data_IF_323709969177
#
_entry.id   IF_323709969177
#
_cell.length_a   1.000
_cell.length_b   1.000
_cell.length_c   1.000
_cell.angle_alpha   90.00
_cell.angle_beta   90.00
_cell.angle_gamma   90.00
#
_symmetry.space_group_name_H-M   'P 1'
#
loop_
_entity.id
_entity.type
_entity.pdbx_description
1 polymer ?
#
# COMPACT_ATOMS: atom_id res chain seq x y z
N UNK A 1 0.58 -9.86 15.02
CA UNK A 1 -0.16 -11.03 15.50
C UNK A 1 0.33 -11.96 14.15
N UNK A 2 0.68 -13.38 14.42
CA UNK A 2 1.17 -14.38 13.09
C UNK A 2 0.07 -15.33 13.39
N UNK A 3 -0.63 -16.12 12.62
CA UNK A 3 -1.43 -17.60 12.54
C UNK A 3 -0.72 -18.29 11.57
N UNK A 4 -0.78 -19.12 11.76
CA UNK A 4 -0.01 -20.39 11.12
C UNK A 4 -1.12 -21.48 11.30
N UNK A 5 -1.37 -22.44 10.05
CA UNK A 5 -2.06 -23.62 10.18
C UNK A 5 -1.12 -24.71 10.24
N UNK A 6 -1.83 -25.47 11.52
CA UNK A 6 -0.58 -26.60 11.68
C UNK A 6 -1.51 -27.91 11.34
N UNK A 7 -1.12 -28.96 11.01
CA UNK A 7 -1.49 -30.03 10.66
C UNK A 7 -0.54 -31.37 11.80
N UNK A 8 -1.64 -31.64 12.55
CA UNK A 8 -0.90 -32.87 13.48
C UNK A 8 -2.19 -33.97 13.50
N UNK A 9 -1.83 -34.97 12.95
CA UNK A 9 -2.12 -35.98 12.81
C UNK A 9 -4.03 -37.07 12.85
N UNK A 10 -4.54 -35.59 11.35
CA UNK A 10 -5.94 -35.99 11.22
C UNK A 10 -6.90 -34.63 12.01
N UNK A 11 -6.22 -33.59 12.25
CA UNK A 11 -6.74 -32.01 12.58
C UNK A 11 -5.79 -31.25 11.87
N UNK A 12 -6.04 -30.33 11.48
CA UNK A 12 -5.80 -28.98 10.46
C UNK A 12 -6.26 -27.90 12.03
N UNK A 13 -5.79 -27.10 12.90
CA UNK A 13 -5.65 -26.02 13.87
C UNK A 13 -5.12 -24.87 13.22
N UNK A 14 -5.60 -23.94 13.65
CA UNK A 14 -4.52 -22.22 13.43
C UNK A 14 -3.68 -21.80 14.89
N UNK A 15 -3.05 -21.84 15.11
CA UNK A 15 -1.95 -21.20 16.08
C UNK A 15 -1.97 -19.87 15.77
N UNK A 16 -2.48 -19.07 16.92
CA UNK A 16 -2.06 -17.59 16.88
C UNK A 16 -1.29 -16.92 17.74
N UNK A 17 -0.40 -16.39 17.48
CA UNK A 17 0.66 -15.88 18.08
C UNK A 17 0.09 -14.48 18.15
N UNK A 18 0.54 -13.58 19.31
CA UNK A 18 0.02 -12.53 20.02
C UNK A 18 1.23 -11.68 20.21
N UNK A 19 1.83 -10.84 19.91
CA UNK A 19 2.72 -9.94 20.63
C UNK A 19 2.35 -8.82 21.62
N UNK A 20 1.48 -9.77 22.15
CA UNK A 20 1.43 -9.14 23.81
C UNK A 20 -0.11 -10.04 24.24
N UNK A 21 -0.26 -10.28 25.65
CA UNK A 21 -1.04 -11.26 26.31
C UNK A 21 -2.64 -10.37 25.48
N UNK A 22 -3.63 -11.17 25.59
CA UNK A 22 -4.95 -10.79 25.01
C UNK A 22 -5.71 -10.59 26.35
N UNK A 23 -6.51 -9.75 26.52
CA UNK A 23 -7.75 -9.51 27.20
C UNK A 23 -9.11 -10.74 27.11
N UNK A 24 -10.02 -10.43 28.57
CA UNK A 24 -10.26 -12.25 28.70
C UNK A 24 -11.56 -11.39 27.41
N UNK A 25 -12.21 -10.30 27.06
CA UNK A 25 -13.23 -10.08 26.08
C UNK A 25 -12.31 -10.77 24.56
N UNK A 26 -11.28 -10.47 24.37
CA UNK A 26 -10.49 -10.71 23.08
C UNK A 26 -10.41 -12.41 23.09
N UNK A 27 -10.18 -13.13 24.22
CA UNK A 27 -10.14 -14.68 24.01
C UNK A 27 -11.49 -15.50 23.69
N UNK A 28 -12.79 -14.62 23.53
CA UNK A 28 -14.02 -15.47 23.24
C UNK A 28 -14.36 -14.47 21.58
N UNK A 29 -13.51 -13.71 21.35
CA UNK A 29 -13.61 -13.28 19.82
C UNK A 29 -12.72 -14.04 19.01
N UNK A 30 -11.25 -14.32 19.14
CA UNK A 30 -10.50 -15.73 19.64
C UNK A 30 -10.89 -16.83 18.80
N UNK A 31 -11.45 -17.50 20.35
CA UNK A 31 -12.06 -18.83 19.80
C UNK A 31 -13.74 -18.76 18.84
N UNK A 32 -14.26 -17.80 18.43
CA UNK A 32 -15.03 -17.25 17.48
C UNK A 32 -14.28 -17.81 16.03
N UNK A 33 -13.19 -16.67 16.07
CA UNK A 33 -12.46 -16.96 15.06
C UNK A 33 -12.01 -18.11 14.41
N UNK A 34 -11.50 -18.93 15.35
CA UNK A 34 -10.86 -20.33 15.77
C UNK A 34 -12.13 -21.19 15.36
N UNK A 35 -13.20 -21.06 15.96
CA UNK A 35 -14.06 -22.13 14.91
C UNK A 35 -14.50 -21.44 13.33
N UNK A 36 -14.72 -20.63 12.86
CA UNK A 36 -14.60 -20.07 11.63
C UNK A 36 -13.59 -20.62 10.89
N UNK A 37 -12.57 -20.44 11.62
CA UNK A 37 -11.23 -20.80 10.59
C UNK A 37 -10.87 -22.35 10.44
N UNK A 38 -11.18 -23.27 11.23
CA UNK A 38 -11.46 -24.77 11.33
C UNK A 38 -12.31 -25.41 10.21
N UNK A 39 -13.07 -24.47 9.46
CA UNK A 39 -13.79 -24.67 8.11
C UNK A 39 -12.79 -25.03 6.94
N UNK A 40 -12.20 -23.41 7.01
CA UNK A 40 -10.91 -23.68 5.82
C UNK A 40 -9.80 -24.19 5.47
N UNK A 41 -9.64 -25.12 4.96
CA UNK A 41 -8.74 -25.96 3.82
C UNK A 41 -7.86 -25.30 3.25
N UNK A 42 -6.11 -24.86 3.70
CA UNK A 42 -5.59 -24.25 2.68
C UNK A 42 -4.96 -25.27 1.82
N UNK A 43 -5.21 -25.16 0.41
CA UNK A 43 -4.79 -26.30 -0.59
C UNK A 43 -2.96 -25.39 -1.05
N UNK A 44 -2.45 -26.73 -0.70
CA UNK A 44 -0.51 -26.25 -1.27
C UNK A 44 -0.48 -25.35 -2.61
N UNK A 45 -1.35 -25.73 -3.45
CA UNK A 45 -1.12 -26.10 -4.53
C UNK A 45 -1.97 -24.64 -5.20
N UNK A 46 -2.82 -24.13 -4.37
CA UNK A 46 -3.62 -23.11 -4.96
C UNK A 46 -2.44 -21.49 -4.76
N UNK A 47 -2.86 -20.50 -5.91
CA UNK A 47 -2.03 -19.18 -5.75
C UNK A 47 -3.04 -18.85 -4.66
N UNK A 48 -2.38 -18.27 -3.27
CA UNK A 48 -3.68 -17.35 -2.57
C UNK A 48 -3.91 -16.58 -3.45
N UNK A 49 -5.43 -16.91 -3.15
CA UNK A 49 -6.34 -15.40 -4.50
C UNK A 49 -6.72 -14.44 -3.51
N UNK A 50 -6.39 -14.75 -1.88
CA UNK A 50 -6.43 -13.60 -1.09
C UNK A 50 -5.18 -12.78 -1.71
N UNK A 51 -4.55 -12.33 -2.82
CA UNK A 51 -3.88 -11.37 -3.16
C UNK A 51 -4.80 -10.33 -2.61
N UNK A 52 -3.73 -9.15 -2.09
CA UNK A 52 -4.79 -7.48 -1.72
C UNK A 52 -5.74 -6.90 -2.76
N UNK A 53 -6.79 -7.83 -2.64
CA UNK A 53 -7.80 -7.67 -3.65
C UNK A 53 -8.65 -6.43 -3.07
N UNK A 54 -8.12 -5.17 -3.43
CA UNK A 54 -8.20 -3.55 -3.59
C UNK A 54 -10.38 -3.86 -3.41
N UNK A 55 -10.99 -4.30 -2.83
CA UNK A 55 -12.48 -4.68 -2.30
C UNK A 55 -13.63 -3.61 -2.25
N UNK A 56 -12.74 -2.36 -2.24
CA UNK A 56 -13.20 -1.13 -1.85
C UNK A 56 -13.49 -0.40 -3.33
N UNK A 57 -12.70 -0.57 -4.17
CA UNK A 57 -13.16 0.04 -5.28
C UNK A 57 -14.25 0.39 -5.95
N UNK A 58 -14.51 1.00 -6.17
CA UNK A 58 -16.11 1.26 -6.49
C UNK A 58 -16.62 0.41 -7.63
N UNK A 59 -16.03 -0.30 -8.75
CA UNK A 59 -16.45 -0.90 -9.52
C UNK A 59 -16.60 -2.15 -8.63
N UNK A 60 -15.87 -2.51 -7.59
CA UNK A 60 -16.00 -3.82 -7.08
C UNK A 60 -17.42 -3.53 -6.17
N UNK A 61 -17.49 -2.33 -5.70
CA UNK A 61 -18.67 -2.28 -4.76
C UNK A 61 -20.11 -2.23 -5.39
N UNK A 62 -19.96 -1.98 -6.66
CA UNK A 62 -20.92 -1.92 -7.55
C UNK A 62 -21.54 -3.18 -8.05
N UNK A 63 -20.36 -4.34 -8.15
CA UNK A 63 -20.90 -5.41 -8.61
C UNK A 63 -21.24 -6.20 -7.06
N UNK A 64 -21.28 -5.71 -5.85
CA UNK A 64 -21.41 -6.14 -4.52
C UNK A 64 -22.94 -5.71 -4.37
N UNK A 65 -23.33 -4.76 -5.21
CA UNK A 65 -24.38 -3.96 -4.52
C UNK A 65 -25.02 -2.93 -3.39
N UNK A 66 -23.47 -2.41 -2.96
CA UNK A 66 -23.41 -1.96 -2.34
C UNK A 66 -23.59 -0.31 -2.52
N UNK A 67 -22.99 0.31 -3.54
CA UNK A 67 -24.01 1.14 -4.40
C UNK A 67 -23.86 0.75 -5.97
N UNK A 68 -24.39 2.12 -6.16
CA UNK A 68 -25.48 2.26 -7.48
C UNK A 68 -24.53 2.26 -9.00
N UNK A 69 -24.66 2.00 -9.77
CA UNK A 69 -23.63 1.89 -10.98
C UNK A 69 -23.37 3.14 -11.63
N UNK A 70 -24.35 4.28 -11.71
CA UNK A 70 -23.75 5.64 -11.97
C UNK A 70 -23.19 5.99 -11.05
N UNK A 71 -22.60 5.63 -9.39
CA UNK A 71 -21.88 6.05 -8.90
C UNK A 71 -20.47 5.71 -8.96
N UNK A 72 -19.96 4.48 -9.72
CA UNK A 72 -18.87 3.95 -10.16
C UNK A 72 -17.81 4.58 -10.76
N UNK A 73 -17.88 5.99 -10.83
CA UNK A 73 -17.05 7.38 -11.43
C UNK A 73 -15.80 7.19 -10.52
N UNK A 74 -14.96 7.68 -10.56
CA UNK A 74 -13.33 7.87 -10.14
C UNK A 74 -13.67 8.55 -9.09
N UNK A 75 -12.96 8.63 -7.93
CA UNK A 75 -12.91 9.47 -6.77
C UNK A 75 -12.32 11.08 -7.68
N UNK A 76 -11.43 10.70 -7.94
CA UNK A 76 -10.63 12.15 -8.37
C UNK A 76 -10.61 12.55 -9.92
N UNK A 77 -10.72 11.87 -10.97
CA UNK A 77 -10.62 12.36 -12.21
C UNK A 77 -12.40 12.57 -13.09
N UNK A 78 -12.98 12.20 -11.90
CA UNK A 78 -14.79 12.31 -12.04
C UNK A 78 -15.00 11.32 -14.08
N UNK A 79 -14.45 10.79 -14.86
CA UNK A 79 -14.45 11.24 -15.95
C UNK A 79 -14.44 9.56 -16.46
N UNK A 80 -13.51 8.88 -15.69
CA UNK A 80 -13.84 7.25 -15.98
C UNK A 80 -14.20 6.79 -14.46
N UNK A 81 -14.48 5.33 -15.06
CA UNK A 81 -14.77 4.30 -14.09
C UNK A 81 -13.80 3.74 -12.82
N UNK A 82 -14.19 3.68 -11.28
CA UNK A 82 -13.04 3.74 -10.50
C UNK A 82 -12.47 1.84 -10.24
N UNK A 83 -11.70 1.37 -11.22
CA UNK A 83 -10.78 0.60 -10.72
C UNK A 83 -9.28 0.49 -10.01
N UNK A 84 -9.21 -0.57 -9.53
CA UNK A 84 -8.02 -0.57 -8.90
C UNK A 84 -6.62 0.58 -9.72
N UNK A 85 -6.87 -0.60 -11.11
CA UNK A 85 -5.55 0.11 -12.38
C UNK A 85 -5.35 1.71 -12.48
N UNK A 86 -7.01 1.88 -12.70
CA UNK A 86 -7.29 3.72 -13.14
C UNK A 86 -6.85 4.36 -11.69
N UNK A 87 -7.54 3.82 -10.57
CA UNK A 87 -7.16 4.93 -9.37
C UNK A 87 -6.09 4.91 -9.10
N UNK A 88 -5.29 3.50 -8.69
CA UNK A 88 -4.29 4.02 -8.71
C UNK A 88 -2.59 4.61 -9.29
N UNK A 89 -2.71 4.10 -10.99
CA UNK A 89 -1.98 4.01 -11.99
C UNK A 89 -2.19 5.15 -13.25
N UNK A 90 -3.19 4.82 -13.95
CA UNK A 90 -4.09 5.17 -15.25
C UNK A 90 -4.99 6.47 -15.12
N UNK A 91 -5.61 7.00 -13.86
CA UNK A 91 -6.08 8.32 -13.36
C UNK A 91 -4.84 9.58 -13.63
N UNK A 92 -5.56 10.57 -14.26
CA UNK A 92 -4.67 11.66 -14.66
C UNK A 92 -3.92 12.27 -13.39
N UNK A 93 -4.74 12.23 -12.42
CA UNK A 93 -4.10 12.78 -11.14
C UNK A 93 -3.51 11.90 -10.43
N UNK A 94 -3.94 10.41 -10.45
CA UNK A 94 -2.72 9.19 -10.11
C UNK A 94 -1.23 9.77 -11.18
N UNK A 95 -1.50 9.63 -12.32
CA UNK A 95 -0.27 9.61 -13.64
C UNK A 95 0.84 11.12 -12.76
N UNK A 96 0.04 11.96 -12.58
CA UNK A 96 0.99 13.05 -12.41
C UNK A 96 1.58 13.37 -10.76
N UNK A 97 0.83 12.34 -10.09
CA UNK A 97 1.83 12.18 -8.73
C UNK A 97 2.87 10.91 -9.28
N UNK A 98 2.74 10.32 -9.68
CA UNK A 98 3.58 8.88 -10.01
C UNK A 98 4.66 10.07 -10.76
N UNK A 99 4.34 11.12 -11.59
CA UNK A 99 5.56 11.53 -12.58
C UNK A 99 6.63 12.42 -11.93
N UNK A 100 5.73 13.07 -10.55
CA UNK A 100 6.60 14.30 -9.92
C UNK A 100 7.26 13.18 -8.74
N UNK A 101 6.89 11.89 -8.31
CA UNK A 101 7.83 11.21 -7.52
C UNK A 101 8.84 10.90 -8.47
N UNK A 102 8.76 10.58 -9.67
CA UNK A 102 10.14 9.91 -10.18
C UNK A 102 10.63 11.24 -10.72
N UNK A 103 10.22 12.65 -10.82
CA UNK A 103 10.80 14.01 -10.89
C UNK A 103 11.80 14.06 -9.62
N UNK A 104 11.40 13.61 -8.60
CA UNK A 104 12.26 13.96 -7.16
C UNK A 104 12.82 13.09 -7.14
N UNK A 105 13.68 12.08 -8.01
CA UNK A 105 14.51 11.06 -7.91
C UNK A 105 15.45 11.65 -9.21
N UNK A 106 14.93 12.43 -10.18
CA UNK A 106 15.65 12.91 -11.08
C UNK A 106 15.74 12.33 -12.31
N UNK A 107 15.15 10.97 -12.30
CA UNK A 107 14.30 9.77 -13.26
C UNK A 107 13.26 10.30 -14.38
N UNK A 108 12.84 9.91 -15.77
CA UNK A 108 11.68 9.92 -16.05
C UNK A 108 11.16 8.53 -16.72
N UNK A 109 9.96 8.70 -17.10
CA UNK A 109 9.22 7.23 -16.81
C UNK A 109 7.83 7.62 -18.19
N UNK A 110 7.63 6.05 -18.53
CA UNK A 110 6.40 5.90 -19.04
C UNK A 110 5.53 5.44 -18.62
N UNK A 111 4.51 5.69 -18.37
CA UNK A 111 3.47 5.50 -17.88
C UNK A 111 2.97 3.68 -17.84
N UNK A 112 3.55 2.31 -16.92
CA UNK A 112 3.06 1.17 -17.52
C UNK A 112 2.05 0.97 -17.06
N UNK A 113 1.54 -0.66 -17.78
CA UNK A 113 0.15 -1.21 -18.29
C UNK A 113 -0.39 -1.27 -16.75
N UNK A 114 0.33 -1.81 -16.04
CA UNK A 114 -0.07 -2.07 -14.87
C UNK A 114 1.41 -1.56 -13.33
N UNK A 115 0.68 -1.93 -12.34
CA UNK A 115 1.41 -1.28 -10.75
C UNK A 115 2.47 -3.03 -10.70
N UNK A 116 2.28 -3.80 -11.43
CA UNK A 116 3.18 -5.26 -11.71
C UNK A 116 4.45 -4.67 -12.52
N UNK A 117 4.07 -3.87 -13.44
CA UNK A 117 5.14 -3.12 -14.35
C UNK A 117 5.99 -2.17 -13.81
N UNK A 118 5.23 -1.26 -12.78
CA UNK A 118 5.36 -0.33 -11.97
C UNK A 118 6.86 -0.87 -11.06
N UNK A 119 6.33 -1.80 -10.75
CA UNK A 119 7.16 -2.58 -9.42
C UNK A 119 8.39 -3.25 -10.38
N UNK A 120 8.08 -3.77 -11.42
CA UNK A 120 9.75 -3.98 -12.03
C UNK A 120 10.55 -3.06 -12.98
N UNK A 121 9.82 -1.74 -12.72
CA UNK A 121 10.82 -0.42 -13.32
C UNK A 121 11.27 -0.32 -12.04
N UNK A 122 11.25 -0.12 -11.08
CA UNK A 122 11.68 0.65 -9.29
C UNK A 122 12.64 -1.03 -9.08
N UNK A 123 12.08 -2.25 -9.28
CA UNK A 123 13.15 -3.40 -8.95
C UNK A 123 14.42 -3.08 -10.09
N UNK A 124 14.48 -2.53 -11.22
CA UNK A 124 15.61 -2.53 -11.96
C UNK A 124 16.51 -1.72 -12.01
N UNK A 125 16.07 -0.17 -11.31
CA UNK A 125 16.94 0.81 -11.54
C UNK A 125 17.87 0.54 -9.99
N UNK A 126 19.07 0.56 -10.30
CA UNK A 126 20.30 0.14 -9.35
C UNK A 126 20.72 1.70 -8.62
N UNK A 127 19.93 1.81 -7.15
CA UNK A 127 20.22 2.51 -6.15
C UNK A 127 21.09 1.59 -5.27
N UNK A 128 22.31 2.01 -4.04
CA UNK A 128 22.83 1.22 -3.27
C UNK A 128 21.90 2.17 -2.13
N UNK A 129 22.46 0.81 -0.65
CA UNK A 129 22.07 1.51 0.54
C UNK A 129 21.06 2.23 0.82
N UNK A 130 20.99 3.30 1.55
CA UNK A 130 19.89 4.22 1.84
C UNK A 130 18.62 4.56 0.90
N UNK A 131 19.43 5.03 -0.60
CA UNK A 131 18.71 5.26 -1.65
C UNK A 131 18.20 4.06 -1.71
N UNK A 132 18.44 2.83 -1.77
CA UNK A 132 17.70 1.69 -2.45
C UNK A 132 16.58 1.61 -1.39
N UNK A 133 16.88 1.85 -0.37
CA UNK A 133 15.46 1.71 0.60
C UNK A 133 14.47 2.81 0.75
N UNK A 134 15.23 3.58 0.52
CA UNK A 134 14.59 5.37 0.00
C UNK A 134 13.69 5.09 -1.16
N UNK A 135 13.92 4.21 -2.19
CA UNK A 135 13.54 3.94 -3.38
C UNK A 135 12.45 3.63 -3.59
N UNK A 136 12.68 1.70 -2.72
CA UNK A 136 11.49 0.95 -2.49
C UNK A 136 10.26 1.99 -1.63
N UNK A 137 10.60 2.16 -0.77
CA UNK A 137 9.39 2.99 0.30
C UNK A 137 8.71 4.28 -0.66
N UNK A 138 9.36 4.67 -1.60
CA UNK A 138 9.10 5.64 -2.11
C UNK A 138 7.36 4.97 -3.38
N UNK A 139 8.07 3.82 -3.90
CA UNK A 139 6.67 2.73 -4.37
C UNK A 139 5.36 2.71 -3.68
N UNK A 140 6.04 2.00 -2.13
CA UNK A 140 4.47 1.69 -1.28
C UNK A 140 4.19 3.10 -0.88
N UNK A 141 4.78 3.93 -0.44
CA UNK A 141 4.24 5.35 -0.20
C UNK A 141 3.13 5.82 -1.30
N UNK A 142 3.60 5.80 -2.31
CA UNK A 142 2.91 6.66 -3.21
C UNK A 142 1.73 5.48 -3.09
N UNK A 143 1.67 4.38 -3.31
CA UNK A 143 0.41 3.53 -3.60
C UNK A 143 -0.40 3.77 -2.48
N UNK A 144 0.07 3.72 -1.22
CA UNK A 144 -0.83 3.78 0.04
C UNK A 144 -1.32 5.59 0.49
N UNK A 145 -0.57 6.55 -0.42
CA UNK A 145 -1.39 7.25 -0.33
C UNK A 145 -2.46 7.85 -1.23
N UNK A 146 -2.11 7.12 -2.66
CA UNK A 146 -3.29 7.33 -3.42
C UNK A 146 -4.83 6.84 -3.03
N UNK A 147 -4.20 5.68 -2.32
CA UNK A 147 -5.62 4.83 -1.41
C UNK A 147 -5.75 5.68 -0.15
N UNK A 148 -5.29 5.97 0.44
CA UNK A 148 -5.27 6.97 1.69
C UNK A 148 -6.51 7.75 1.58
N UNK A 149 -5.87 8.92 0.37
CA UNK A 149 -6.10 10.13 0.23
C UNK A 149 -7.84 9.90 -0.34
N UNK A 150 -8.01 9.12 -1.06
CA UNK A 150 -9.13 8.61 -2.25
C UNK A 150 -10.09 8.51 -0.87
N UNK A 151 -9.94 7.42 -0.06
CA UNK A 151 -10.67 6.85 1.18
C UNK A 151 -11.38 8.45 1.97
N UNK A 152 -10.06 9.44 2.48
CA UNK A 152 -10.54 10.74 2.94
C UNK A 152 -11.63 11.50 1.69
N UNK A 153 -11.23 11.24 0.48
CA UNK A 153 -12.55 12.17 0.10
C UNK A 153 -13.66 11.34 -0.21
N UNK A 154 -13.41 10.07 0.08
CA UNK A 154 -15.04 9.19 0.26
C UNK A 154 -15.38 9.59 1.41
N UNK A 155 -14.78 9.29 2.29
CA UNK A 155 -15.35 9.76 3.84
C UNK A 155 -15.62 10.73 4.75
N UNK A 156 -14.52 11.62 4.26
CA UNK A 156 -14.31 12.91 5.18
C UNK A 156 -15.18 14.07 4.02
N UNK A 157 -14.98 13.90 2.90
CA UNK A 157 -15.26 15.09 2.13
C UNK A 157 -13.79 15.86 1.37
N UNK A 158 -13.01 15.34 2.18
CA UNK A 158 -11.38 16.17 1.94
C UNK A 158 -11.36 15.87 0.65
N UNK A 159 -10.94 17.17 0.05
CA UNK A 159 -10.36 17.45 -1.15
C UNK A 159 -8.62 17.38 -1.41
N UNK A 160 -8.31 17.06 -2.36
CA UNK A 160 -6.70 16.73 -2.40
C UNK A 160 -5.73 17.47 -3.67
N UNK A 161 -5.15 18.10 -3.12
CA UNK A 161 -4.10 18.17 -4.91
C UNK A 161 -3.04 17.90 -4.76
N UNK A 162 -2.30 17.67 -6.20
CA UNK A 162 -1.29 16.62 -6.50
C UNK A 162 0.26 16.50 -5.64
N UNK A 163 0.21 18.26 -5.08
CA UNK A 163 0.78 18.80 -4.30
C UNK A 163 1.12 18.33 -3.18
N UNK A 164 0.25 18.42 -2.65
CA UNK A 164 -0.32 18.12 -0.88
C UNK A 164 -0.06 16.46 -0.59
N UNK A 165 -0.48 15.52 -1.83
CA UNK A 165 -0.19 14.34 -1.75
C UNK A 165 1.76 13.98 -2.10
N UNK A 166 1.96 14.57 -3.40
CA UNK A 166 3.24 14.01 -3.44
C UNK A 166 4.18 14.49 -2.04
N UNK A 167 4.12 15.96 -1.32
CA UNK A 167 4.75 16.48 -0.32
C UNK A 167 4.26 15.31 1.19
N UNK A 168 3.03 14.62 1.13
CA UNK A 168 2.87 13.40 1.94
C UNK A 168 3.45 12.33 1.58
N UNK A 169 3.85 11.85 0.30
CA UNK A 169 4.53 10.53 0.07
C UNK A 169 5.99 10.34 0.47
N UNK A 170 6.75 12.32 0.14
CA UNK A 170 7.84 12.70 0.35
C UNK A 170 8.23 12.36 2.06
N UNK A 171 6.94 12.58 3.13
CA UNK A 171 7.08 12.98 4.12
C UNK A 171 7.26 11.07 5.07
N UNK A 172 5.74 10.43 3.83
CA UNK A 172 6.16 9.07 4.20
C UNK A 172 6.98 8.60 4.43
N UNK A 173 7.92 8.36 3.26
CA UNK A 173 9.19 8.05 2.92
C UNK A 173 10.26 8.06 4.00
N UNK A 174 10.31 9.72 4.10
CA UNK A 174 11.47 10.20 5.78
C UNK A 174 11.14 9.20 6.89
N UNK A 175 9.76 9.70 6.96
CA UNK A 175 9.27 8.84 8.63
C UNK A 175 9.32 6.79 8.59
N UNK A 176 9.06 6.56 7.61
CA UNK A 176 9.48 5.36 7.24
C UNK A 176 10.89 4.80 7.52
N UNK A 177 11.59 5.42 6.52
CA UNK A 177 13.08 5.71 6.59
C UNK A 177 13.90 5.54 8.41
N UNK A 178 13.63 6.62 8.87
CA UNK A 178 13.83 7.16 10.44
C UNK A 178 13.75 5.87 11.10
N UNK A 179 12.40 5.55 11.07
CA UNK A 179 11.50 4.73 11.70
C UNK A 179 12.43 3.26 11.89
N UNK A 180 12.60 2.95 10.77
CA UNK A 180 13.09 1.54 10.25
C UNK A 180 14.80 1.38 10.56
N UNK A 181 15.00 2.10 10.59
CA UNK A 181 16.89 2.08 10.32
C UNK A 181 17.65 3.10 11.76
N UNK A 182 16.73 4.43 12.52
CA UNK A 182 17.52 4.69 13.54
C UNK A 182 18.29 5.68 12.90
N UNK A 183 17.85 6.65 12.06
CA UNK A 183 18.97 7.24 11.55
C UNK A 183 18.96 8.57 11.86
N UNK A 184 20.15 8.82 13.07
CA UNK A 184 20.07 9.99 13.93
C UNK A 184 20.55 11.49 13.29
N UNK A 185 21.04 10.77 12.06
CA UNK A 185 21.81 11.94 11.40
C UNK A 185 20.88 13.10 10.59
N UNK A 186 19.59 12.62 9.87
CA UNK A 186 19.26 13.48 9.10
C UNK A 186 17.81 13.61 9.98
N UNK A 187 17.21 14.73 9.56
CA UNK A 187 16.19 15.57 9.33
C UNK A 187 15.32 15.40 8.72
N UNK A 188 13.30 14.90 8.82
CA UNK A 188 12.54 14.62 7.83
C UNK A 188 12.76 15.67 6.33
N UNK A 189 12.94 17.00 6.93
CA UNK A 189 13.16 17.74 5.61
C UNK A 189 14.82 17.68 5.22
N UNK A 190 15.74 17.29 5.65
CA UNK A 190 16.85 16.56 4.24
C UNK A 190 16.29 15.52 3.63
N UNK A 191 15.58 14.47 3.90
CA UNK A 191 14.88 13.56 2.82
C UNK A 191 13.44 14.34 2.30
N UNK A 192 12.98 15.07 2.60
CA UNK A 192 12.03 15.55 1.53
C UNK A 192 12.86 16.78 0.76
N UNK A 193 13.82 17.44 0.98
CA UNK A 193 14.27 18.81 0.15
C UNK A 193 15.55 18.41 -0.52
N UNK A 194 15.76 17.05 -0.27
CA UNK A 194 17.60 17.24 -0.60
C UNK A 194 17.81 15.73 -0.89
N UNK A 195 17.54 14.71 -1.83
CA UNK A 195 17.32 13.41 -2.07
C UNK A 195 19.32 13.29 -2.23
N UNK A 196 19.55 14.24 -3.33
CA UNK A 196 20.84 14.23 -3.21
C UNK A 196 22.04 14.15 -2.01
N UNK A 197 21.59 14.46 -1.56
CA UNK A 197 22.42 14.61 0.30
C UNK A 197 22.46 13.18 1.07
N UNK A 198 21.47 12.79 0.69
CA UNK A 198 21.31 10.90 1.16
C UNK A 198 22.54 9.86 -0.13
N UNK A 199 23.06 10.99 -1.28
CA UNK A 199 23.63 10.04 -2.01
C UNK A 199 24.86 9.58 -1.90
N UNK A 200 25.17 10.79 -0.66
CA UNK A 200 26.76 10.64 0.08
C UNK A 200 26.56 9.35 0.58
N UNK A 201 25.92 8.72 1.82
CA UNK A 201 26.01 8.19 3.04
C UNK A 201 26.57 6.38 2.30
N UNK A 202 27.45 6.00 2.81
CA UNK A 202 27.52 4.88 2.88
C UNK A 202 27.45 4.38 4.06
N UNK A 203 26.20 3.63 4.23
CA UNK A 203 25.80 2.73 5.21
C UNK A 203 26.63 1.56 5.06
#
# INVERSE_FOLDING_TARGET
MIADMINDQDQNYWKFQFTRVLQPWEEDQLQTLSQLLSVVQLQDDSEDCLQWKWRAAKTVLVRRGVIPGDQATCTFCKSEEESPSHLLLHCHFSWEIWSEIIAWWNLVWICPQSLMQVFHFWSNIRFRNLEKLCWYASYYATIWTIWTSRNESVFKHKVWTVEEIVELVKTRVAIWIKGKYDIKDYSVDDFRCNLAAIRRVRI
#
